data_IF_674453257344
#
_entry.id   IF_674453257344
#
_cell.length_a   1.000
_cell.length_b   1.000
_cell.length_c   1.000
_cell.angle_alpha   90.00
_cell.angle_beta   90.00
_cell.angle_gamma   90.00
#
_symmetry.space_group_name_H-M   'P 1'
#
loop_
_entity.id
_entity.type
_entity.pdbx_description
1 polymer ?
#
# COMPACT_ATOMS: atom_id res chain seq x y z
N UNK A 1 8.69 -1.43 9.78
CA UNK A 1 9.27 -0.13 9.73
C UNK A 1 9.72 0.59 8.31
N UNK A 2 11.38 0.11 8.15
CA UNK A 2 12.22 0.11 6.84
C UNK A 2 11.72 -0.15 5.86
N UNK A 3 10.80 -1.72 5.96
CA UNK A 3 10.81 -2.75 4.78
C UNK A 3 8.86 -1.37 4.18
N UNK A 4 8.53 -1.13 5.02
CA UNK A 4 6.96 -0.46 4.59
C UNK A 4 7.53 0.59 3.92
N UNK A 5 8.40 1.50 4.70
CA UNK A 5 9.06 2.83 4.35
C UNK A 5 9.63 2.44 3.11
N UNK A 6 10.15 1.51 2.81
CA UNK A 6 11.03 1.15 1.76
C UNK A 6 10.00 1.01 0.48
N UNK A 7 8.49 0.21 0.68
CA UNK A 7 7.81 -0.31 -0.45
C UNK A 7 7.06 1.01 -0.86
N UNK A 8 6.54 2.01 0.06
CA UNK A 8 6.08 3.01 -0.05
C UNK A 8 7.13 4.21 -1.22
N UNK A 9 8.40 4.07 -0.92
CA UNK A 9 9.24 4.37 -1.66
C UNK A 9 9.55 4.54 -3.04
N UNK A 10 9.99 2.73 -2.98
CA UNK A 10 9.95 2.30 -4.63
C UNK A 10 8.38 2.55 -5.37
N UNK A 11 7.28 2.41 -4.77
CA UNK A 11 5.61 2.58 -5.17
C UNK A 11 5.76 3.67 -5.97
N UNK A 12 6.96 4.62 -5.21
CA UNK A 12 6.47 6.14 -5.37
C UNK A 12 8.03 6.33 -6.59
N UNK A 13 8.82 5.65 -6.88
CA UNK A 13 9.80 5.80 -7.93
C UNK A 13 9.50 4.75 -8.72
N UNK A 14 8.87 3.99 -8.97
CA UNK A 14 8.20 3.34 -9.96
C UNK A 14 6.96 4.32 -10.70
N UNK A 15 6.50 4.87 -10.25
CA UNK A 15 5.36 5.90 -10.56
C UNK A 15 5.89 7.17 -11.45
N UNK A 16 6.88 7.29 -10.76
CA UNK A 16 7.82 8.62 -10.75
C UNK A 16 8.79 8.36 -12.36
N UNK A 17 9.16 7.14 -12.50
CA UNK A 17 9.50 6.70 -13.55
C UNK A 17 8.61 6.15 -14.73
N UNK A 18 7.60 5.88 -14.36
CA UNK A 18 6.33 5.41 -15.47
C UNK A 18 5.78 7.01 -15.94
N UNK A 19 6.02 8.02 -15.41
CA UNK A 19 5.50 9.31 -16.10
C UNK A 19 6.67 9.79 -16.22
N UNK A 20 7.36 10.01 -15.94
CA UNK A 20 8.83 10.18 -16.93
C UNK A 20 8.63 9.68 -18.69
N UNK A 21 8.57 8.19 -18.20
CA UNK A 21 8.82 7.61 -19.59
C UNK A 21 7.39 8.36 -20.44
N UNK A 22 6.30 7.81 -20.08
CA UNK A 22 5.04 8.46 -21.26
C UNK A 22 5.31 10.04 -21.12
N UNK A 23 6.13 10.79 -20.61
CA UNK A 23 6.05 12.26 -21.25
C UNK A 23 7.42 12.36 -22.29
N UNK A 24 8.46 11.13 -21.91
CA UNK A 24 9.25 11.24 -23.25
C UNK A 24 8.75 10.58 -24.68
N UNK A 25 7.80 9.87 -24.92
CA UNK A 25 7.16 9.23 -25.57
C UNK A 25 5.84 10.07 -26.78
N UNK A 26 5.28 10.77 -25.41
CA UNK A 26 4.97 12.37 -25.76
C UNK A 26 5.71 13.53 -26.57
N UNK A 27 7.37 13.19 -26.57
CA UNK A 27 8.32 14.12 -26.68
C UNK A 27 8.51 13.73 -28.02
N UNK A 28 8.86 13.02 -28.43
CA UNK A 28 9.11 12.20 -29.72
C UNK A 28 8.22 12.53 -30.50
N UNK A 29 6.63 12.61 -30.38
CA UNK A 29 5.52 12.69 -31.45
C UNK A 29 5.45 14.17 -31.95
N UNK A 30 6.43 14.67 -32.33
CA UNK A 30 6.43 16.14 -32.76
C UNK A 30 4.85 16.46 -33.33
N UNK A 31 4.63 17.77 -33.19
CA UNK A 31 3.36 18.45 -33.92
C UNK A 31 2.25 18.79 -33.03
N UNK A 32 2.64 18.94 -31.76
CA UNK A 32 1.22 19.98 -31.45
C UNK A 32 1.46 20.85 -30.40
N UNK A 33 1.41 21.93 -30.21
CA UNK A 33 2.00 22.87 -29.75
C UNK A 33 0.69 23.09 -28.16
N UNK A 34 1.26 23.55 -27.76
CA UNK A 34 0.49 24.78 -26.55
C UNK A 34 -0.73 24.68 -25.55
N UNK A 35 -1.00 23.32 -24.90
CA UNK A 35 -1.44 23.05 -23.89
C UNK A 35 -1.21 22.34 -22.40
N UNK A 36 -0.22 21.59 -21.84
CA UNK A 36 0.18 20.67 -21.27
C UNK A 36 1.44 21.06 -20.65
N UNK A 37 2.08 22.55 -20.36
CA UNK A 37 3.00 22.39 -18.98
C UNK A 37 2.54 22.66 -18.23
N UNK A 38 1.27 22.96 -18.23
CA UNK A 38 0.62 23.38 -16.46
C UNK A 38 -0.21 22.17 -15.82
N UNK A 39 -0.31 21.15 -16.21
CA UNK A 39 -0.46 19.73 -16.25
C UNK A 39 0.54 18.82 -14.97
N UNK A 40 1.77 18.71 -15.17
CA UNK A 40 3.01 18.38 -14.66
C UNK A 40 3.09 18.78 -13.23
N UNK A 41 3.47 20.24 -12.93
CA UNK A 41 3.68 20.27 -11.85
C UNK A 41 2.94 20.18 -10.67
N UNK A 42 1.81 20.59 -10.82
CA UNK A 42 0.42 20.98 -9.77
C UNK A 42 0.04 19.33 -9.50
N UNK A 43 0.39 18.15 -10.16
CA UNK A 43 0.20 16.57 -9.85
C UNK A 43 1.47 15.80 -9.29
N UNK A 44 3.13 16.41 -9.43
CA UNK A 44 3.86 15.52 -8.36
C UNK A 44 4.01 16.40 -7.40
N UNK A 45 3.51 17.36 -7.22
CA UNK A 45 3.27 18.20 -5.90
C UNK A 45 2.27 17.46 -4.97
N UNK A 46 1.28 17.44 -5.51
CA UNK A 46 0.11 16.57 -5.32
C UNK A 46 0.54 15.09 -4.96
N UNK A 47 1.03 14.43 -5.33
CA UNK A 47 2.19 12.79 -4.90
C UNK A 47 2.93 13.04 -4.36
N UNK A 48 4.09 13.90 -4.23
CA UNK A 48 4.52 14.15 -2.88
C UNK A 48 4.12 14.14 -1.77
N UNK A 49 2.86 15.09 -1.38
CA UNK A 49 1.88 15.58 -0.17
C UNK A 49 1.53 14.32 0.08
N UNK A 50 0.54 13.53 -0.83
CA UNK A 50 0.22 12.24 -0.27
C UNK A 50 1.11 11.08 0.49
N UNK A 51 2.14 11.42 -0.07
CA UNK A 51 3.30 10.45 0.13
C UNK A 51 4.11 10.86 1.54
N UNK A 52 4.09 12.24 1.78
CA UNK A 52 4.51 12.87 3.06
C UNK A 52 3.28 12.71 4.36
N UNK A 53 2.24 13.08 3.87
CA UNK A 53 0.52 12.28 4.62
C UNK A 53 0.40 10.47 5.12
N UNK A 54 1.07 9.89 3.90
CA UNK A 54 1.21 8.19 4.07
C UNK A 54 2.20 8.28 4.98
N UNK A 55 3.45 9.30 4.99
CA UNK A 55 4.58 8.33 5.48
C UNK A 55 4.32 8.96 7.37
N UNK A 56 3.78 10.02 7.79
CA UNK A 56 3.69 10.85 8.59
C UNK A 56 2.08 9.94 9.18
N UNK A 57 0.76 9.76 8.48
CA UNK A 57 0.15 8.83 9.09
C UNK A 57 0.85 7.14 9.91
N UNK A 58 1.79 6.56 8.97
CA UNK A 58 2.53 5.48 9.58
C UNK A 58 3.39 5.96 10.40
N UNK A 59 3.78 6.75 10.98
CA UNK A 59 5.00 7.29 11.72
C UNK A 59 4.05 7.50 12.75
N UNK A 60 2.89 8.35 12.90
CA UNK A 60 1.72 8.18 13.67
C UNK A 60 1.10 7.37 14.38
N UNK A 61 0.38 6.18 13.78
CA UNK A 61 0.21 4.81 13.67
C UNK A 61 1.12 4.39 14.65
N UNK A 62 2.43 4.40 14.18
CA UNK A 62 4.00 3.84 15.19
C UNK A 62 4.01 4.79 16.29
N UNK A 63 3.21 6.25 16.71
CA UNK A 63 3.69 6.47 18.11
C UNK A 63 2.42 5.93 19.42
N UNK A 64 1.65 5.41 18.79
CA UNK A 64 0.65 5.05 19.36
C UNK A 64 1.42 3.58 19.93
N UNK A 65 2.27 2.32 19.21
CA UNK A 65 2.66 1.52 18.73
C UNK A 65 4.49 1.50 19.98
N UNK A 66 4.75 2.60 19.66
CA UNK A 66 6.29 2.94 20.45
C UNK A 66 5.97 3.02 22.16
N UNK A 67 5.89 1.68 22.60
CA UNK A 67 6.19 1.26 23.88
C UNK A 67 7.36 2.67 24.47
N UNK A 68 7.06 3.49 25.30
CA UNK A 68 8.11 4.69 25.89
C UNK A 68 9.25 3.74 26.17
N UNK A 69 10.15 4.53 26.24
CA UNK A 69 11.67 3.68 25.92
C UNK A 69 12.14 3.60 27.43
N UNK A 70 11.22 3.34 28.27
CA UNK A 70 11.41 2.41 29.76
C UNK A 70 11.68 0.81 29.56
N UNK A 71 12.15 0.73 30.64
CA UNK A 71 11.96 -1.17 30.46
C UNK A 71 10.47 -1.63 30.04
N UNK A 72 10.92 -2.30 28.98
CA UNK A 72 9.77 -3.40 28.81
C UNK A 72 9.15 -4.04 30.03
N UNK A 73 8.17 -4.09 30.69
CA UNK A 73 7.95 -4.94 31.61
C UNK A 73 7.12 -5.91 30.81
N UNK A 74 7.73 -7.40 30.88
CA UNK A 74 6.71 -8.50 30.28
C UNK A 74 5.72 -9.13 31.26
N UNK A 75 4.49 -9.34 31.52
CA UNK A 75 3.83 -10.11 32.34
C UNK A 75 3.13 -11.58 31.40
N UNK A 76 3.27 -12.24 31.96
CA UNK A 76 2.34 -13.52 31.50
C UNK A 76 1.00 -13.75 31.82
N UNK A 77 0.14 -13.28 30.43
CA UNK A 77 -0.85 -13.58 30.63
C UNK A 77 -1.26 -15.06 30.68
N UNK A 78 -2.16 -15.10 32.00
CA UNK A 78 -3.19 -16.67 32.43
C UNK A 78 -3.28 -17.28 31.09
N UNK A 79 -3.94 -16.83 29.82
CA UNK A 79 -4.48 -17.75 28.72
C UNK A 79 -3.71 -17.63 27.70
N UNK A 80 -2.77 -17.09 27.52
CA UNK A 80 -1.49 -17.30 27.07
C UNK A 80 -1.81 -18.45 25.70
N UNK A 81 -1.68 -19.79 26.00
CA UNK A 81 -2.10 -21.00 25.44
C UNK A 81 -3.26 -20.22 24.21
N UNK A 82 -4.38 -19.70 25.28
CA UNK A 82 -5.51 -19.85 23.83
C UNK A 82 -4.93 -18.52 22.79
N UNK A 83 -4.41 -17.34 23.23
CA UNK A 83 -3.72 -16.80 22.81
C UNK A 83 -3.05 -17.12 21.27
N UNK A 84 -1.92 -17.81 21.66
CA UNK A 84 -1.73 -18.76 20.78
C UNK A 84 -2.21 -19.45 20.01
N UNK A 85 -3.49 -20.09 20.12
CA UNK A 85 -4.32 -21.04 19.33
C UNK A 85 -4.85 -19.85 18.36
N UNK A 86 -5.48 -18.70 18.75
CA UNK A 86 -6.57 -17.90 18.22
C UNK A 86 -5.38 -17.16 16.97
N UNK A 87 -4.36 -16.98 17.74
CA UNK A 87 -3.00 -16.40 16.21
C UNK A 87 -2.73 -17.21 15.45
N UNK A 88 -2.65 -18.39 15.43
CA UNK A 88 -2.47 -19.37 14.73
C UNK A 88 -3.62 -19.35 14.17
N UNK A 89 -4.86 -19.71 14.35
CA UNK A 89 -6.29 -19.69 13.96
C UNK A 89 -6.48 -18.10 12.61
N UNK A 90 -6.20 -17.21 13.20
CA UNK A 90 -6.52 -15.84 12.63
C UNK A 90 -4.80 -15.83 11.42
N UNK A 91 -4.26 -16.69 11.51
CA UNK A 91 -3.09 -16.65 10.58
C UNK A 91 -3.34 -17.09 9.82
N UNK A 92 -4.04 -18.32 9.89
CA UNK A 92 -4.55 -19.43 8.65
C UNK A 92 -5.68 -18.95 8.01
N UNK A 93 -6.53 -18.60 9.01
CA UNK A 93 -7.81 -17.90 8.03
C UNK A 93 -7.68 -16.42 6.91
N UNK A 94 -6.33 -15.76 7.45
CA UNK A 94 -6.01 -14.55 6.71
C UNK A 94 -5.36 -15.15 5.69
N UNK A 95 -3.94 -16.17 5.66
CA UNK A 95 -3.72 -16.86 4.34
C UNK A 95 -4.85 -17.37 3.41
N UNK A 96 -5.33 -18.11 3.57
CA UNK A 96 -6.96 -18.19 2.89
C UNK A 96 -7.57 -17.13 2.63
N UNK A 97 -8.19 -16.31 2.98
CA UNK A 97 -8.49 -15.50 2.73
C UNK A 97 -7.68 -14.66 1.58
N UNK A 98 -5.99 -14.10 1.53
CA UNK A 98 -5.81 -13.95 0.99
C UNK A 98 -5.61 -14.89 -0.16
N UNK A 99 -5.58 -16.18 -0.23
CA UNK A 99 -5.49 -17.08 -1.66
C UNK A 99 -7.09 -17.28 -2.40
N UNK A 100 -8.47 -16.56 -1.55
CA UNK A 100 -9.24 -16.59 -2.28
C UNK A 100 -9.49 -15.40 -2.49
N UNK A 101 -8.61 -14.45 -2.41
CA UNK A 101 -8.87 -12.94 -3.26
C UNK A 101 -7.99 -13.16 -4.62
N UNK A 102 -7.18 -13.87 -4.65
CA UNK A 102 -6.07 -14.00 -5.69
C UNK A 102 -6.63 -14.72 -6.79
N UNK A 103 -7.39 -15.91 -6.04
CA UNK A 103 -7.81 -16.88 -7.46
C UNK A 103 -9.18 -16.28 -8.34
N UNK A 104 -9.49 -15.40 -9.13
CA UNK A 104 -10.53 -14.92 -9.98
C UNK A 104 -11.76 -15.79 -9.78
N UNK A 105 -11.49 -16.76 -10.11
CA UNK A 105 -12.56 -18.20 -10.22
C UNK A 105 -13.11 -18.86 -8.89
N UNK A 106 -12.97 -18.01 -7.84
CA UNK A 106 -13.49 -18.55 -6.16
C UNK A 106 -14.66 -17.91 -6.08
N UNK A 107 -15.07 -16.86 -7.00
CA UNK A 107 -15.87 -15.71 -6.51
C UNK A 107 -17.38 -16.24 -7.80
N UNK A 108 -18.49 -16.56 -7.25
CA UNK A 108 -19.73 -17.08 -8.15
C UNK A 108 -19.66 -15.81 -9.12
N UNK A 109 -19.72 -16.21 -10.71
CA UNK A 109 -20.07 -15.83 -11.59
C UNK A 109 -21.36 -15.48 -11.81
N UNK A 110 -22.16 -14.57 -12.17
CA UNK A 110 -23.74 -14.34 -12.49
C UNK A 110 -23.93 -15.27 -13.78
N UNK A 111 -24.83 -16.56 -13.09
CA UNK A 111 -25.48 -17.37 -13.98
C UNK A 111 -25.78 -16.39 -15.49
N UNK A 112 -25.04 -17.04 -17.01
CA UNK A 112 -25.27 -16.50 -17.93
C UNK A 112 -26.56 -16.83 -18.28
N UNK A 113 -27.79 -16.55 -18.04
CA UNK A 113 -29.15 -16.67 -18.55
C UNK A 113 -29.16 -16.44 -19.74
N UNK A 114 -28.84 -16.60 -21.15
CA UNK A 114 -29.50 -16.10 -22.41
C UNK A 114 -30.95 -16.46 -22.61
N UNK A 115 -31.72 -15.39 -22.72
CA UNK A 115 -33.08 -14.91 -22.61
C UNK A 115 -32.70 -13.68 -24.19
#
# INVERSE_FOLDING_TARGET
MDKEIEKVKQEYEEKMKRKKQKSKDVKDGDDKRDKKKDAGEGEDEKAEKEKDDKIKSIQDSAAETRTDGGPRIFSLHKNFYQMRIDRMRNMEIAKRNRERLKNPNFFPSTPKTDL
#
